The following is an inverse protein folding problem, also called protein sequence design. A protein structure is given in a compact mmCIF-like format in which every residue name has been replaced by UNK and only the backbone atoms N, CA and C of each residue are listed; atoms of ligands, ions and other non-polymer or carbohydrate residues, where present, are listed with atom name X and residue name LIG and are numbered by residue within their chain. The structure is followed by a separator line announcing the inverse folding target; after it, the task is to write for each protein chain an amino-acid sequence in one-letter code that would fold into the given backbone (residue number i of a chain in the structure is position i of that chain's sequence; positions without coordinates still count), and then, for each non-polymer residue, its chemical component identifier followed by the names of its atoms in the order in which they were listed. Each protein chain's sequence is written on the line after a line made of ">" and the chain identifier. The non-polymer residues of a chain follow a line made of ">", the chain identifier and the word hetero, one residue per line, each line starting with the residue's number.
data_IF_180747219447
#
_entry.id   IF_180747219447
#
_cell.length_a   1.000
_cell.length_b   1.000
_cell.length_c   1.000
_cell.angle_alpha   90.00
_cell.angle_beta   90.00
_cell.angle_gamma   90.00
#
_symmetry.space_group_name_H-M   'P 1'
#
loop_
_entity.id
_entity.type
_entity.pdbx_description
1 polymer ?
#
# COMPACT_ATOMS: atom_id res chain seq x y z
N UNK A 1 3.71 10.77 -11.39
CA UNK A 1 2.21 10.66 -11.83
C UNK A 1 1.44 9.63 -11.04
N UNK A 2 1.26 9.73 -9.60
CA UNK A 2 0.45 8.17 -9.16
C UNK A 2 -1.08 8.30 -9.34
N UNK A 3 -1.24 7.27 -10.24
CA UNK A 3 -2.67 7.17 -11.61
C UNK A 3 -3.09 5.68 -9.78
N UNK A 4 -4.31 6.40 -9.49
CA UNK A 4 -5.43 5.53 -8.82
C UNK A 4 -5.91 4.84 -10.22
N UNK A 5 -6.71 3.73 -10.53
CA UNK A 5 -7.85 3.30 -11.22
C UNK A 5 -8.83 4.20 -10.98
N UNK A 6 -8.82 5.08 -10.24
CA UNK A 6 -9.79 6.01 -9.87
C UNK A 6 -9.20 7.55 -9.92
N UNK A 7 -8.04 7.98 -10.72
CA UNK A 7 -7.58 9.75 -10.78
C UNK A 7 -6.75 10.43 -9.43
N UNK A 8 -5.86 10.46 -10.36
CA UNK A 8 -5.25 11.78 -9.58
C UNK A 8 -4.19 11.32 -7.26
N UNK A 9 -3.79 12.64 -7.86
CA UNK A 9 -2.03 11.84 -7.14
C UNK A 9 -1.45 12.35 -6.12
N UNK A 10 -2.15 13.63 -5.11
CA UNK A 10 -1.19 14.18 -3.93
C UNK A 10 -1.49 12.73 -2.84
N UNK A 11 -1.57 11.79 -2.83
CA UNK A 11 -2.55 11.26 -2.33
C UNK A 11 -2.02 10.12 -1.53
N UNK A 12 -0.82 9.60 -1.00
CA UNK A 12 -0.65 8.61 -0.35
C UNK A 12 -1.68 8.94 1.37
N UNK A 13 -1.10 9.73 2.13
CA UNK A 13 -2.23 10.18 3.02
C UNK A 13 -3.73 10.24 3.12
N UNK A 14 -4.26 11.18 1.83
CA UNK A 14 -5.44 11.51 1.49
C UNK A 14 -5.95 9.87 0.97
N UNK A 15 -5.53 8.86 0.20
CA UNK A 15 -5.85 7.63 0.16
C UNK A 15 -5.91 6.75 1.42
N UNK A 16 -4.95 6.94 2.28
CA UNK A 16 -5.30 6.31 3.45
C UNK A 16 -5.99 7.07 4.24
N UNK A 17 -6.55 8.36 4.14
CA UNK A 17 -7.80 8.61 5.00
C UNK A 17 -8.92 8.03 4.38
N UNK A 18 -8.71 8.51 3.03
CA UNK A 18 -9.66 7.49 1.80
C UNK A 18 -10.69 5.93 2.50
N UNK A 19 -9.05 5.65 3.11
CA UNK A 19 -9.48 4.40 3.57
C UNK A 19 -10.11 3.72 4.40
N UNK A 20 -9.93 4.60 5.55
CA UNK A 20 -10.19 4.59 7.01
C UNK A 20 -11.41 5.27 6.90
N UNK A 21 -12.08 6.15 6.25
CA UNK A 21 -13.33 6.27 5.76
C UNK A 21 -14.00 5.66 4.59
N UNK A 22 -13.91 4.93 3.76
CA UNK A 22 -14.65 3.78 3.09
C UNK A 22 -15.00 2.72 3.90
N UNK A 23 -13.55 2.01 4.86
CA UNK A 23 -14.00 1.33 5.71
C UNK A 23 -15.16 1.54 7.28
N UNK A 24 -14.91 2.51 7.31
CA UNK A 24 -15.83 2.73 8.15
C UNK A 24 -17.63 3.22 7.46
N UNK A 25 -17.24 2.98 6.23
CA UNK A 25 -19.02 3.23 5.65
C UNK A 25 -19.03 1.62 5.64
N UNK A 26 -18.23 0.84 4.89
CA UNK A 26 -18.57 -0.70 4.76
C UNK A 26 -19.07 -1.13 5.97
N UNK A 27 -18.79 -1.33 7.29
CA UNK A 27 -19.29 -1.70 8.46
C UNK A 27 -20.27 -0.89 9.14
N UNK A 28 -20.97 0.51 8.41
CA UNK A 28 -22.43 0.89 8.64
C UNK A 28 -21.77 2.09 10.27
N UNK A 29 -21.14 2.82 10.23
CA UNK A 29 -20.79 3.41 11.11
C UNK A 29 -21.09 4.93 11.14
N UNK A 30 -22.38 5.12 12.15
CA UNK A 30 -23.31 5.84 11.15
C UNK A 30 -22.72 7.53 10.96
N UNK A 31 -22.99 8.15 10.06
CA UNK A 31 -22.65 9.80 9.68
C UNK A 31 -23.71 10.79 9.90
N UNK A 32 -23.08 11.74 10.99
CA UNK A 32 -24.07 13.09 11.59
C UNK A 32 -22.99 14.02 11.26
N UNK A 33 -23.08 14.88 9.77
CA UNK A 33 -21.85 15.98 9.05
C UNK A 33 -21.68 17.10 9.80
N UNK A 34 -20.32 16.64 10.40
CA UNK A 34 -19.14 17.73 10.45
C UNK A 34 -18.55 16.73 11.28
N UNK A 35 -18.32 15.30 11.70
CA UNK A 35 -17.69 14.42 12.77
C UNK A 35 -17.36 12.86 11.84
N UNK A 36 -17.12 12.62 10.13
CA UNK A 36 -16.73 11.96 9.79
C UNK A 36 -15.35 11.42 10.56
N UNK A 37 -14.43 12.60 11.79
CA UNK A 37 -13.34 11.76 12.27
C UNK A 37 -13.88 11.09 13.43
N UNK A 38 -15.01 11.48 13.98
CA UNK A 38 -15.09 10.63 15.40
C UNK A 38 -15.56 9.64 16.10
N UNK A 39 -15.94 8.70 14.50
CA UNK A 39 -16.20 6.80 14.95
C UNK A 39 -15.18 6.15 14.19
N UNK A 40 -14.47 6.99 13.16
CA UNK A 40 -13.37 5.91 12.43
C UNK A 40 -11.95 6.25 13.88
N UNK A 41 -12.34 7.36 14.60
CA UNK A 41 -10.93 7.12 15.67
C UNK A 41 -10.74 6.34 16.67
N UNK A 42 -12.14 5.83 17.20
CA UNK A 42 -12.45 4.68 17.89
C UNK A 42 -12.04 2.87 17.50
N UNK A 43 -11.53 3.17 15.69
CA UNK A 43 -10.84 1.84 15.55
C UNK A 43 -9.61 2.19 14.98
N UNK A 44 -9.14 3.51 14.98
CA UNK A 44 -7.71 4.08 14.20
C UNK A 44 -6.52 3.64 15.19
N UNK A 45 -7.04 3.08 16.63
CA UNK A 45 -5.96 2.57 17.38
C UNK A 45 -5.76 1.13 17.06
N UNK A 46 -6.45 0.41 16.21
CA UNK A 46 -6.71 -0.88 15.61
C UNK A 46 -6.32 -0.92 14.24
N UNK A 47 -6.04 0.44 13.68
CA UNK A 47 -5.57 -0.29 12.31
C UNK A 47 -4.21 0.11 11.88
N UNK A 48 -3.53 -1.01 11.47
CA UNK A 48 -2.02 -1.40 11.22
C UNK A 48 -2.09 -1.12 9.51
N UNK A 49 -0.52 -0.86 9.45
CA UNK A 49 -0.06 -0.75 8.14
C UNK A 49 1.30 -0.86 7.79
N UNK A 50 1.48 -1.66 6.76
CA UNK A 50 2.84 -2.66 6.49
C UNK A 50 3.47 -1.92 5.32
N UNK A 51 4.63 -1.60 5.61
CA UNK A 51 5.65 -1.52 4.07
C UNK A 51 7.64 -1.83 4.75
N UNK A 52 7.83 -2.09 3.79
CA UNK A 52 9.26 -2.92 3.92
C UNK A 52 10.50 -1.25 5.04
N UNK A 53 11.46 -2.01 5.09
CA UNK A 53 12.45 -1.09 5.61
C UNK A 53 13.07 -0.45 4.39
N UNK A 54 12.98 -0.54 3.21
CA UNK A 54 13.30 -0.07 1.48
C UNK A 54 12.18 0.62 1.24
N UNK A 55 11.18 1.33 1.85
CA UNK A 55 9.99 1.84 1.96
C UNK A 55 10.41 3.59 1.65
N UNK A 56 10.73 4.50 1.07
CA UNK A 56 10.12 5.61 1.41
C UNK A 56 10.10 6.39 2.78
N UNK A 57 10.66 7.08 3.36
CA UNK A 57 10.39 7.84 4.85
C UNK A 57 9.60 8.86 5.10
N UNK A 58 8.79 8.81 3.86
CA UNK A 58 7.40 9.50 3.39
C UNK A 58 6.17 9.08 3.55
N UNK A 59 6.56 7.46 3.79
CA UNK A 59 5.69 6.79 3.90
C UNK A 59 5.43 6.74 5.46
N UNK A 60 6.01 6.64 6.38
CA UNK A 60 5.66 6.26 7.76
C UNK A 60 5.58 7.72 8.12
N UNK A 61 6.00 8.87 7.44
CA UNK A 61 5.04 10.36 7.50
C UNK A 61 3.90 10.36 7.49
N UNK A 62 3.26 9.94 6.17
CA UNK A 62 2.29 9.95 5.64
C UNK A 62 1.26 9.11 7.00
N UNK A 63 1.52 7.92 7.09
CA UNK A 63 0.83 7.45 8.23
C UNK A 63 1.08 7.87 9.59
N UNK A 64 1.60 8.81 10.04
CA UNK A 64 1.45 10.04 11.21
C UNK A 64 0.78 10.65 10.81
N UNK A 65 0.15 11.75 9.98
CA UNK A 65 -0.30 12.59 9.36
C UNK A 65 -2.05 12.14 9.35
N UNK A 66 -2.40 10.41 8.79
CA UNK A 66 -3.70 10.27 8.93
C UNK A 66 -4.10 9.52 10.05
N UNK A 67 -3.13 9.71 11.23
CA UNK A 67 -3.88 9.49 12.16
C UNK A 67 -3.26 8.10 13.30
N UNK A 68 -2.84 7.00 12.11
CA UNK A 68 -2.08 5.81 12.17
C UNK A 68 -0.95 6.06 13.60
N UNK A 69 -1.31 5.73 14.91
CA UNK A 69 -0.38 5.08 15.59
C UNK A 69 1.02 4.71 15.57
N UNK A 70 2.16 5.44 15.99
CA UNK A 70 2.93 4.52 15.47
C UNK A 70 3.75 3.21 15.77
N UNK A 71 2.91 2.52 16.56
CA UNK A 71 3.35 1.05 17.32
C UNK A 71 2.24 0.31 16.25
N UNK A 72 1.60 1.07 15.24
CA UNK A 72 0.59 0.34 14.47
C UNK A 72 1.23 0.05 12.45
N UNK A 73 2.44 0.96 12.71
CA UNK A 73 3.41 0.89 11.41
C UNK A 73 4.14 0.11 11.23
N UNK A 74 4.06 -0.89 10.87
CA UNK A 74 5.10 -2.27 10.44
C UNK A 74 6.29 -2.07 9.74
N UNK A 75 7.17 -1.71 9.99
CA UNK A 75 7.96 -2.11 9.13
C UNK A 75 8.86 -3.24 8.80
N UNK A 76 8.61 -4.09 7.84
CA UNK A 76 9.04 -5.29 7.71
C UNK A 76 10.86 -4.98 7.43
N UNK A 77 11.65 -6.14 7.92
CA UNK A 77 13.09 -6.05 7.48
C UNK A 77 13.00 -6.91 6.35
N UNK A 78 14.01 -6.73 5.25
CA UNK A 78 14.32 -7.18 4.66
C UNK A 78 15.89 -7.58 4.47
N UNK A 79 16.73 -8.51 3.45
CA UNK A 79 17.71 -8.60 3.38
C UNK A 79 18.03 -9.07 2.38
N UNK A 80 20.07 -8.70 2.64
CA UNK A 80 21.04 -8.68 1.01
C UNK A 80 20.56 -10.00 0.50
N UNK A 81 20.56 -11.20 1.22
CA UNK A 81 20.10 -12.10 0.68
C UNK A 81 18.79 -12.59 -0.32
N UNK A 82 17.91 -11.63 -0.32
CA UNK A 82 16.84 -11.29 -0.96
C UNK A 82 16.91 -10.03 -2.00
N UNK A 83 17.35 -9.70 -2.03
CA UNK A 83 17.83 -8.11 -2.82
C UNK A 83 17.00 -7.36 -2.41
N UNK A 84 17.19 -7.26 -0.82
CA UNK A 84 16.18 -6.45 -0.23
C UNK A 84 14.10 -6.76 -0.58
N UNK A 85 13.91 -7.14 -1.18
CA UNK A 85 12.24 -7.29 -1.50
C UNK A 85 12.01 -7.86 0.06
N UNK A 86 10.27 -7.31 -0.29
CA UNK A 86 9.61 -7.60 0.88
C UNK A 86 9.27 -9.36 0.83
N UNK A 87 9.32 -10.09 1.61
CA UNK A 87 8.86 -11.04 1.23
C UNK A 87 7.47 -11.61 1.83
N UNK A 88 6.69 -12.06 1.51
CA UNK A 88 5.21 -12.43 1.23
C UNK A 88 4.97 -13.69 2.56
N UNK A 89 5.94 -14.06 2.68
CA UNK A 89 5.96 -15.41 3.70
C UNK A 89 6.31 -14.36 4.99
N UNK A 90 7.17 -13.88 4.93
CA UNK A 90 7.20 -12.92 6.43
C UNK A 90 6.29 -12.14 6.72
N UNK A 91 5.74 -11.25 5.77
CA UNK A 91 4.46 -10.85 5.73
C UNK A 91 2.83 -11.03 5.92
N UNK A 92 3.03 -12.44 5.88
CA UNK A 92 2.16 -13.39 6.21
C UNK A 92 1.78 -13.54 7.63
N UNK A 93 2.96 -13.51 8.39
CA UNK A 93 2.81 -14.55 9.91
C UNK A 93 2.56 -13.39 10.54
N UNK A 94 3.31 -11.76 10.09
CA UNK A 94 2.80 -10.92 10.49
C UNK A 94 1.36 -10.15 10.88
N UNK A 95 0.85 -10.05 9.41
CA UNK A 95 -0.66 -10.04 9.43
C UNK A 95 -1.50 -11.15 10.13
N UNK A 96 -1.17 -12.38 10.03
CA UNK A 96 -1.82 -13.22 10.80
C UNK A 96 -1.79 -12.87 12.45
N UNK A 97 -0.62 -12.41 13.17
CA UNK A 97 -0.52 -11.85 14.45
C UNK A 97 -1.28 -10.95 14.95
N UNK A 98 -1.17 -9.92 14.39
CA UNK A 98 -1.71 -8.63 14.03
C UNK A 98 -3.70 -9.09 14.04
N UNK A 99 -3.95 -9.65 13.31
CA UNK A 99 -5.57 -10.61 13.10
C UNK A 99 -5.71 -11.06 14.42
N UNK A 100 -4.97 -11.96 14.69
CA UNK A 100 -5.12 -12.96 16.31
C UNK A 100 -5.09 -11.62 17.34
N UNK A 101 -4.37 -10.32 17.48
CA UNK A 101 -4.63 -9.66 18.34
C UNK A 101 -5.95 -8.51 17.96
N UNK A 102 -6.80 -8.85 17.33
CA UNK A 102 -7.54 -8.42 16.99
C UNK A 102 -7.10 -6.78 15.88
N UNK A 103 -6.55 -6.59 15.69
CA UNK A 103 -6.07 -5.46 15.17
C UNK A 103 -6.58 -5.48 13.04
N UNK A 104 -6.49 -4.46 12.85
CA UNK A 104 -7.03 -4.40 11.35
C UNK A 104 -6.54 -4.28 10.67
N UNK A 105 -5.33 -4.99 9.57
CA UNK A 105 -4.38 -4.72 8.61
C UNK A 105 -5.53 -3.75 7.38
N UNK A 106 -5.38 -2.61 7.04
CA UNK A 106 -5.79 -1.50 6.32
C UNK A 106 -4.86 -1.80 4.86
N UNK A 107 -3.39 -1.54 5.11
CA UNK A 107 -2.64 -0.89 3.89
C UNK A 107 -1.39 -1.73 4.06
N UNK A 108 -0.65 -1.85 2.83
CA UNK A 108 0.52 -2.49 2.64
C UNK A 108 1.08 -1.50 1.53
N UNK A 109 2.20 -1.16 1.27
CA UNK A 109 2.84 -0.32 0.61
C UNK A 109 4.16 -1.22 -0.15
N UNK A 110 3.92 -1.92 -1.16
CA UNK A 110 4.70 -2.51 -1.88
C UNK A 110 5.70 -1.58 -2.73
N UNK A 111 7.08 -1.38 -2.79
CA UNK A 111 8.31 -0.73 -3.39
C UNK A 111 8.74 -1.48 -4.76
N UNK A 112 8.68 -0.36 -5.94
CA UNK A 112 9.68 -0.84 -6.93
C UNK A 112 10.37 0.67 -7.03
N UNK A 113 11.82 -0.11 -6.66
CA UNK A 113 13.37 1.24 -6.42
C UNK A 113 14.08 1.07 -7.16
N UNK A 114 14.66 1.60 -8.16
CA UNK A 114 16.19 1.50 -8.44
C UNK A 114 16.88 1.92 -7.71
N UNK A 115 17.29 2.41 -6.24
CA UNK A 115 18.10 2.67 -5.65
C UNK A 115 18.65 1.77 -5.35
N UNK A 116 18.04 0.75 -4.75
CA UNK A 116 18.33 -0.61 -4.08
C UNK A 116 18.36 -1.25 -5.17
N UNK A 117 17.56 -1.55 -6.24
CA UNK A 117 17.43 -2.36 -7.45
C UNK A 117 16.16 -3.43 -6.88
N UNK A 118 15.91 -2.99 -5.59
CA UNK A 118 15.14 -4.01 -5.14
C UNK A 118 13.36 -3.65 -5.97
N UNK A 119 12.92 -4.66 -6.48
CA UNK A 119 11.36 -4.85 -6.87
C UNK A 119 10.96 -6.06 -5.90
N UNK A 120 9.71 -5.74 -5.44
CA UNK A 120 9.01 -6.82 -4.87
C UNK A 120 8.16 -7.51 -5.24
N UNK A 121 7.72 -8.47 -4.93
CA UNK A 121 6.87 -9.84 -5.75
C UNK A 121 5.56 -9.35 -5.78
N UNK A 122 5.35 -8.18 -6.42
CA UNK A 122 3.73 -7.44 -6.83
C UNK A 122 2.15 -8.54 -6.77
N UNK A 123 3.14 -9.50 -7.82
CA UNK A 123 1.67 -10.87 -7.74
C UNK A 123 1.41 -11.13 -6.53
N UNK A 124 2.43 -11.79 -5.84
CA UNK A 124 2.58 -12.50 -4.42
C UNK A 124 1.88 -11.87 -3.26
N UNK A 125 2.14 -10.40 -3.49
CA UNK A 125 1.61 -9.58 -2.00
C UNK A 125 0.25 -8.88 -2.77
N UNK A 126 -0.37 -9.21 -4.00
CA UNK A 126 -1.48 -8.90 -4.12
C UNK A 126 -2.63 -9.98 -4.17
N UNK A 127 -2.22 -11.35 -3.67
CA UNK A 127 -2.89 -12.26 -3.77
C UNK A 127 -3.05 -12.51 -2.07
N UNK A 128 -2.15 -12.47 -1.40
CA UNK A 128 -2.09 -11.95 -0.02
C UNK A 128 -2.64 -10.83 0.61
N UNK A 129 -2.83 -9.70 -0.35
CA UNK A 129 -3.88 -8.37 0.57
C UNK A 129 -5.19 -8.78 -0.04
N UNK A 130 -5.60 -9.36 -1.35
CA UNK A 130 -6.86 -9.89 -1.15
C UNK A 130 -7.35 -10.96 -0.41
N UNK A 131 -6.24 -11.83 0.16
CA UNK A 131 -7.03 -12.68 1.28
C UNK A 131 -7.13 -11.97 2.48
N UNK A 132 -6.27 -10.84 2.76
CA UNK A 132 -6.52 -10.42 3.91
C UNK A 132 -7.90 -8.94 4.02
N UNK A 133 -8.06 -8.86 2.74
CA UNK A 133 -8.49 -7.54 2.44
C UNK A 133 -8.14 -6.11 2.86
N UNK A 134 -6.65 -5.68 2.67
CA UNK A 134 -5.70 -5.04 2.78
C UNK A 134 -5.85 -4.65 1.56
N UNK A 135 -5.89 -3.01 1.50
CA UNK A 135 -5.28 -2.13 0.38
C UNK A 135 -3.68 -2.29 -0.10
N UNK A 136 -3.31 -2.74 -1.34
CA UNK A 136 -2.12 -2.85 -1.99
C UNK A 136 -1.53 -1.29 -2.68
N UNK A 137 -0.83 -0.47 -2.23
CA UNK A 137 -0.11 0.72 -2.87
C UNK A 137 1.19 0.28 -3.64
N UNK A 138 1.83 0.71 -4.54
CA UNK A 138 2.98 0.39 -5.21
C UNK A 138 3.29 1.86 -5.60
N UNK A 139 4.59 1.66 -4.72
CA UNK A 139 5.14 2.73 -4.72
C UNK A 139 6.39 2.23 -6.00
N UNK A 140 6.10 3.01 -7.57
CA UNK A 140 7.18 3.41 -8.44
C UNK A 140 8.16 4.48 -8.64
N UNK A 141 7.91 5.44 -7.86
CA UNK A 141 8.02 6.86 -7.95
C UNK A 141 9.61 6.91 -9.19
N UNK A 142 10.48 5.99 -8.53
CA UNK A 142 11.58 5.95 -8.64
C UNK A 142 11.83 5.13 -9.94
N UNK A 143 11.59 3.62 -9.71
CA UNK A 143 11.80 2.37 -11.06
C UNK A 143 10.80 2.21 -11.46
N UNK A 144 9.76 2.76 -11.62
CA UNK A 144 8.71 3.29 -12.81
C UNK A 144 9.21 4.04 -13.78
N UNK A 145 9.89 4.65 -14.45
CA UNK A 145 10.47 5.28 -15.49
C UNK A 145 11.18 4.32 -16.17
N UNK A 146 12.38 3.39 -15.18
CA UNK A 146 12.81 2.32 -16.09
C UNK A 146 11.90 1.50 -17.08
N UNK A 147 10.34 1.32 -16.65
CA UNK A 147 9.44 0.48 -17.08
C UNK A 147 8.98 1.24 -18.20
N UNK A 148 9.32 2.43 -18.86
CA UNK A 148 8.66 2.84 -19.86
C UNK A 148 9.61 2.16 -20.88
N UNK A 149 10.77 1.54 -20.91
CA UNK A 149 11.33 1.04 -22.06
C UNK A 149 10.89 -0.93 -21.83
N UNK A 150 10.55 -0.93 -22.99
CA UNK A 150 9.50 -2.77 -23.33
C UNK A 150 10.33 -3.49 -22.05
N UNK A 151 12.23 -3.89 -22.12
CA UNK A 151 13.00 -4.46 -21.53
C UNK A 151 12.78 -4.42 -19.94
N UNK A 152 11.93 -3.53 -19.29
CA UNK A 152 12.17 -3.44 -18.08
C UNK A 152 10.79 -3.48 -17.25
N UNK A 153 9.56 -3.55 -18.51
CA UNK A 153 8.59 -3.52 -18.17
C UNK A 153 8.15 -4.80 -17.50
N UNK A 154 8.67 -5.76 -17.42
CA UNK A 154 8.25 -6.92 -16.42
C UNK A 154 8.31 -6.86 -15.30
N UNK A 155 9.05 -5.86 -14.35
CA UNK A 155 9.15 -5.13 -12.98
C UNK A 155 8.07 -4.62 -12.40
N UNK A 156 7.36 -4.12 -13.58
CA UNK A 156 5.68 -4.01 -12.75
C UNK A 156 4.54 -4.64 -13.14
N UNK A 157 5.26 -5.96 -13.73
CA UNK A 157 3.76 -7.02 -14.18
C UNK A 157 3.28 -7.06 -12.61
N UNK A 158 1.90 -7.16 -12.87
CA UNK A 158 0.62 -6.61 -11.71
C UNK A 158 0.57 -5.72 -10.81
N UNK A 159 0.65 -4.23 -11.73
CA UNK A 159 0.42 -3.07 -10.98
C UNK A 159 -0.55 -2.41 -11.25
N UNK A 160 -1.17 -3.12 -12.91
CA UNK A 160 -2.61 -2.98 -12.95
C UNK A 160 -3.56 -3.76 -11.47
N UNK A 161 -3.09 -4.39 -10.99
CA UNK A 161 -4.06 -5.07 -9.94
C UNK A 161 -3.90 -4.61 -8.79
N UNK A 162 -2.70 -3.06 -8.64
CA UNK A 162 -2.80 -2.78 -7.36
C UNK A 162 -4.00 -1.68 -7.53
N UNK A 163 -4.35 -1.50 -6.26
CA UNK A 163 -5.22 -0.65 -5.58
C UNK A 163 -5.12 1.08 -6.52
N UNK A 164 -3.63 1.04 -5.85
CA UNK A 164 -3.20 2.60 -6.56
C UNK A 164 -1.43 2.39 -6.70
N UNK A 165 -1.14 2.70 -7.31
CA UNK A 165 0.36 3.00 -7.79
C UNK A 165 1.07 3.98 -7.55
N UNK A 166 2.02 4.34 -7.86
CA UNK A 166 2.77 5.63 -8.21
C UNK A 166 3.64 5.71 -9.21
N UNK A 167 3.62 5.79 -10.12
CA UNK A 167 4.89 5.78 -11.06
C UNK A 167 4.22 6.33 -12.45
N UNK A 168 5.53 7.00 -13.22
CA UNK A 168 5.37 7.62 -14.74
C UNK A 168 5.24 6.80 -15.74
N UNK A 169 4.28 5.71 -15.62
CA UNK A 169 3.69 4.88 -16.45
C UNK A 169 2.96 5.31 -17.02
N UNK A 170 2.47 5.40 -18.15
CA UNK A 170 1.49 5.51 -19.18
C UNK A 170 0.25 4.52 -19.34
N UNK A 171 -0.95 4.78 -18.27
CA UNK A 171 -2.09 4.10 -17.90
C UNK A 171 -2.75 3.41 -19.20
N UNK A 172 -1.86 3.32 -20.12
CA UNK A 172 -2.38 2.52 -21.58
C UNK A 172 -2.03 1.45 -21.08
N UNK A 173 -3.22 0.26 -20.93
CA UNK A 173 -3.54 -0.92 -21.61
C UNK A 173 -5.03 -1.12 -21.63
N UNK A 174 -5.59 0.05 -22.47
CA UNK A 174 -6.77 0.25 -23.34
C UNK A 174 -6.28 -0.92 -24.64
N UNK A 175 -6.90 -1.92 -24.33
CA UNK A 175 -7.01 -3.05 -25.44
C UNK A 175 -6.72 -2.77 -26.75
N UNK A 176 -6.10 -2.95 -27.37
CA UNK A 176 -5.39 -3.60 -29.18
C UNK A 176 -7.07 -3.93 -29.19
N UNK A 177 -7.81 -2.78 -30.27
CA UNK A 177 -8.46 -3.50 -31.14
C UNK A 177 -7.98 -2.65 -32.38
#
# INVERSE_FOLDING_TARGET
>A
MCTTNSGNLVNSTQNLRRLTSNFASENELDHDGFGVVYKGVDYIEKFVVYGSDQTYSTHSKACKVAGIFPCNVHVVLTSIERDFTLSPVVLRGIIEVDVVAGLVPLFLCATVTTSTTTVDPLSQLRQLAKEFNIWLHVDAAYGGNACICPEFRQYVDGIERANSHCAPIPSNKRSEV
#
